data_IF_063885054224
#
_entry.id   IF_063885054224
#
_cell.length_a   1.000
_cell.length_b   1.000
_cell.length_c   1.000
_cell.angle_alpha   90.00
_cell.angle_beta   90.00
_cell.angle_gamma   90.00
#
_symmetry.space_group_name_H-M   'P 1'
#
loop_
_entity.id
_entity.type
_entity.pdbx_description
1 polymer ?
#
# COMPACT_ATOMS: atom_id res chain seq x y z
N UNK A 1 36.77 -26.49 27.99
CA UNK A 1 35.38 -25.39 28.43
C UNK A 1 34.02 -25.29 28.72
N UNK A 2 33.53 -24.43 29.57
CA UNK A 2 32.29 -24.44 30.27
C UNK A 2 31.04 -24.68 28.84
N UNK A 3 30.43 -25.66 28.67
CA UNK A 3 29.26 -25.61 27.73
C UNK A 3 28.37 -25.20 28.17
N UNK A 4 27.31 -24.47 27.85
CA UNK A 4 25.99 -24.11 28.33
C UNK A 4 25.18 -25.01 27.74
N UNK A 5 24.38 -26.01 28.37
CA UNK A 5 23.26 -26.86 27.68
C UNK A 5 22.09 -26.48 27.58
N UNK A 6 21.37 -25.79 28.22
CA UNK A 6 20.62 -25.01 27.93
C UNK A 6 19.97 -23.86 29.41
N UNK A 7 19.17 -22.98 28.94
CA UNK A 7 19.26 -21.57 29.77
C UNK A 7 17.10 -22.18 30.59
N UNK A 8 17.45 -21.96 31.79
CA UNK A 8 15.84 -22.28 32.65
C UNK A 8 15.72 -20.60 32.67
N UNK A 9 14.26 -20.49 32.42
CA UNK A 9 13.54 -18.95 32.70
C UNK A 9 12.47 -19.70 33.27
N UNK A 10 11.83 -18.42 34.57
CA UNK A 10 10.18 -18.98 35.00
C UNK A 10 9.86 -17.84 34.55
N UNK A 11 8.66 -17.30 33.94
CA UNK A 11 8.22 -16.88 33.44
C UNK A 11 6.33 -16.71 34.05
N UNK A 12 6.32 -15.42 34.07
CA UNK A 12 4.48 -15.26 34.80
C UNK A 12 3.83 -14.62 33.94
N UNK A 13 2.68 -15.01 33.66
CA UNK A 13 1.33 -14.42 32.97
C UNK A 13 0.59 -14.17 33.56
N UNK A 14 -0.95 -13.14 33.38
CA UNK A 14 -2.03 -13.32 33.89
C UNK A 14 -2.79 -14.43 34.57
N UNK A 15 -2.94 -15.57 33.68
CA UNK A 15 -3.24 -17.13 33.83
C UNK A 15 -2.52 -18.18 34.39
N UNK A 16 -1.28 -17.63 34.51
CA UNK A 16 -0.35 -18.65 35.61
C UNK A 16 1.05 -18.11 35.09
N UNK A 17 2.23 -19.27 35.84
CA UNK A 17 3.83 -19.53 35.98
C UNK A 17 4.10 -20.68 35.46
N UNK A 18 4.85 -20.70 34.47
CA UNK A 18 5.80 -22.03 33.99
C UNK A 18 7.30 -21.23 33.98
N UNK A 19 7.78 -22.78 34.14
CA UNK A 19 9.32 -22.30 33.92
C UNK A 19 9.60 -23.15 32.96
N UNK A 20 10.32 -23.00 31.68
CA UNK A 20 10.72 -23.20 30.82
C UNK A 20 12.21 -23.45 30.59
N UNK A 21 12.81 -24.24 29.74
CA UNK A 21 13.86 -24.61 29.53
C UNK A 21 13.87 -24.52 28.23
N UNK A 22 14.88 -23.50 27.86
CA UNK A 22 15.60 -22.70 26.70
C UNK A 22 16.60 -23.18 25.71
N UNK A 23 17.07 -23.43 24.78
CA UNK A 23 18.04 -23.29 23.81
C UNK A 23 19.12 -22.17 24.43
N UNK A 24 20.38 -22.85 24.10
CA UNK A 24 21.57 -22.33 24.95
C UNK A 24 21.11 -20.91 24.21
N UNK A 25 21.60 -20.91 22.92
CA UNK A 25 21.76 -19.82 22.24
C UNK A 25 20.73 -18.71 22.47
N UNK A 26 20.03 -19.05 22.95
CA UNK A 26 18.91 -17.63 23.84
C UNK A 26 19.66 -16.68 24.48
N UNK A 27 20.84 -17.18 25.32
CA UNK A 27 21.37 -16.66 26.54
C UNK A 27 22.35 -15.00 25.84
N UNK A 28 22.77 -15.06 25.01
CA UNK A 28 23.42 -14.25 24.48
C UNK A 28 22.39 -13.08 23.96
N UNK A 29 21.10 -13.47 23.44
CA UNK A 29 20.17 -12.10 23.76
C UNK A 29 19.99 -11.69 24.59
N UNK A 30 19.46 -12.70 25.59
CA UNK A 30 19.18 -12.31 27.18
C UNK A 30 20.40 -10.86 27.56
N UNK A 31 21.94 -11.44 27.73
CA UNK A 31 22.41 -10.37 28.02
C UNK A 31 22.24 -9.35 26.62
N UNK A 32 22.60 -9.30 25.61
CA UNK A 32 22.59 -8.30 24.78
C UNK A 32 21.36 -7.59 25.10
N UNK A 33 19.89 -8.06 25.12
CA UNK A 33 18.95 -6.94 25.69
C UNK A 33 18.95 -6.57 27.22
N UNK A 34 20.17 -7.07 28.07
CA UNK A 34 20.40 -7.03 29.25
C UNK A 34 18.66 -7.01 30.20
N UNK A 35 18.33 -8.18 30.00
CA UNK A 35 16.93 -8.26 30.85
C UNK A 35 17.13 -8.88 32.42
N UNK A 36 16.15 -8.18 32.97
CA UNK A 36 16.34 -8.72 34.45
C UNK A 36 15.14 -9.46 35.06
N UNK A 37 15.35 -9.62 36.31
CA UNK A 37 14.16 -10.08 37.03
C UNK A 37 13.23 -8.84 36.90
N UNK A 38 11.86 -9.33 36.49
CA UNK A 38 11.09 -7.92 36.97
C UNK A 38 10.51 -7.31 35.15
N UNK A 39 11.03 -7.75 34.24
CA UNK A 39 10.79 -7.40 33.25
C UNK A 39 9.47 -8.17 32.15
N UNK A 40 9.10 -7.78 31.23
CA UNK A 40 8.04 -8.79 30.23
C UNK A 40 8.67 -8.73 29.23
N UNK A 41 8.92 -9.66 28.49
CA UNK A 41 9.78 -10.20 27.50
C UNK A 41 9.33 -11.44 26.59
N UNK A 42 9.22 -10.71 25.24
CA UNK A 42 8.68 -11.68 24.58
C UNK A 42 9.63 -12.58 23.95
N UNK A 43 9.41 -14.18 23.73
CA UNK A 43 10.29 -15.12 23.32
C UNK A 43 9.75 -15.49 22.27
N UNK A 44 10.51 -15.58 21.30
CA UNK A 44 9.76 -16.58 19.84
C UNK A 44 10.98 -17.63 19.91
N UNK A 45 10.50 -19.14 20.23
CA UNK A 45 11.02 -20.20 20.79
C UNK A 45 11.58 -20.75 19.05
N UNK A 46 11.13 -20.54 18.08
CA UNK A 46 11.93 -20.93 16.94
C UNK A 46 13.19 -20.67 16.32
N UNK A 47 12.79 -18.85 16.56
CA UNK A 47 13.95 -18.27 15.91
C UNK A 47 15.20 -17.97 17.11
N UNK A 48 15.07 -17.69 17.91
CA UNK A 48 15.92 -17.63 19.19
C UNK A 48 15.61 -16.07 19.48
N UNK A 49 14.75 -15.51 18.90
CA UNK A 49 14.70 -14.19 19.07
C UNK A 49 13.76 -13.98 20.40
N UNK A 50 14.37 -13.13 21.38
CA UNK A 50 13.98 -12.12 22.58
C UNK A 50 14.22 -10.73 22.23
N UNK A 51 12.91 -10.09 23.11
CA UNK A 51 12.69 -8.76 23.12
C UNK A 51 12.07 -8.10 24.20
N UNK A 52 12.86 -7.69 24.85
CA UNK A 52 12.89 -6.73 26.00
C UNK A 52 11.20 -5.99 25.77
N UNK A 53 10.29 -5.90 26.42
CA UNK A 53 9.53 -5.73 26.13
C UNK A 53 8.97 -3.88 27.00
N UNK A 54 9.40 -4.08 28.55
CA UNK A 54 8.77 -3.03 29.21
C UNK A 54 9.46 -3.36 30.27
N UNK A 55 9.13 -2.92 31.35
CA UNK A 55 8.88 -3.07 33.00
C UNK A 55 7.77 -3.60 33.31
N UNK A 56 7.64 -4.63 34.16
CA UNK A 56 6.13 -5.10 34.25
C UNK A 56 5.83 -3.92 35.45
N UNK A 57 4.43 -3.43 35.37
CA UNK A 57 4.02 -2.71 36.15
C UNK A 57 3.88 -3.14 37.89
N UNK A 58 4.11 -4.00 37.73
CA UNK A 58 4.19 -5.28 39.31
C UNK A 58 5.55 -4.54 39.87
N UNK A 59 6.23 -4.08 39.27
CA UNK A 59 7.59 -3.46 40.02
C UNK A 59 7.97 -2.17 39.88
N UNK A 60 6.40 -1.22 39.42
CA UNK A 60 6.96 0.60 39.42
C UNK A 60 6.70 0.45 40.91
N UNK A 61 7.32 1.39 41.53
CA UNK A 61 7.59 1.75 42.92
C UNK A 61 6.61 3.44 42.36
N UNK A 62 6.40 4.01 43.57
CA UNK A 62 5.51 5.07 43.65
C UNK A 62 6.84 6.04 43.34
N UNK A 63 7.52 6.12 43.54
CA UNK A 63 8.60 6.88 43.89
C UNK A 63 9.84 6.76 43.23
N UNK A 64 9.93 5.96 42.02
CA UNK A 64 10.91 5.64 40.59
C UNK A 64 10.92 6.88 39.55
N UNK A 65 11.86 7.40 39.55
CA UNK A 65 11.74 8.69 38.70
C UNK A 65 12.76 7.48 37.36
N UNK A 66 12.86 6.49 37.39
CA UNK A 66 13.43 6.10 36.07
C UNK A 66 12.60 6.48 35.03
N UNK A 67 13.13 6.73 33.71
CA UNK A 67 12.19 6.72 32.04
C UNK A 67 12.30 5.18 31.75
N UNK A 68 11.63 4.17 32.67
CA UNK A 68 11.58 3.07 31.89
C UNK A 68 10.32 2.88 31.34
N UNK A 69 9.75 2.05 30.59
CA UNK A 69 8.80 2.00 29.26
C UNK A 69 8.01 1.16 30.57
N UNK A 70 6.97 0.94 31.19
CA UNK A 70 6.00 0.33 32.35
C UNK A 70 5.07 -0.39 31.48
N UNK A 71 5.15 -1.95 31.21
CA UNK A 71 4.37 -2.98 30.59
C UNK A 71 3.40 -3.64 31.55
N UNK A 72 1.98 -3.72 31.38
CA UNK A 72 0.99 -4.98 32.53
C UNK A 72 1.72 -6.10 31.76
N UNK A 73 1.09 -6.62 32.63
CA UNK A 73 1.08 -8.61 32.68
C UNK A 73 0.42 -8.83 31.24
N UNK A 74 1.40 -9.97 30.56
CA UNK A 74 0.68 -10.52 29.73
C UNK A 74 -0.83 -11.00 29.63
N UNK A 75 -1.64 -10.71 29.36
CA UNK A 75 -2.99 -11.59 29.41
C UNK A 75 -3.03 -12.97 29.03
N UNK A 76 -3.25 -14.10 29.29
CA UNK A 76 -3.35 -15.44 28.79
C UNK A 76 -2.14 -16.33 29.41
N UNK A 77 -2.00 -17.07 28.94
CA UNK A 77 -0.92 -18.27 29.14
C UNK A 77 0.77 -17.72 28.72
N UNK A 78 1.28 -18.01 29.20
CA UNK A 78 2.65 -17.84 29.32
C UNK A 78 3.27 -18.63 28.07
N UNK A 79 2.69 -20.00 27.51
CA UNK A 79 3.25 -20.33 26.38
C UNK A 79 1.69 -20.24 25.36
N UNK A 80 1.89 -19.93 24.39
CA UNK A 80 1.02 -19.71 23.39
C UNK A 80 1.50 -20.19 21.93
N UNK A 81 0.60 -21.32 21.91
CA UNK A 81 0.99 -21.91 20.13
C UNK A 81 0.40 -20.84 19.26
N UNK A 82 0.58 -19.96 17.83
CA UNK A 82 -0.09 -19.30 17.25
C UNK A 82 0.50 -19.67 15.86
N UNK A 83 -0.49 -20.21 14.97
CA UNK A 83 -0.30 -20.11 13.04
C UNK A 83 -0.36 -18.93 12.75
N UNK A 84 1.06 -18.47 12.01
CA UNK A 84 1.27 -16.78 11.44
C UNK A 84 1.14 -17.41 9.87
N UNK A 85 -0.14 -17.16 9.60
CA UNK A 85 -0.57 -17.16 7.99
C UNK A 85 0.62 -15.41 7.60
N UNK A 86 1.70 -15.60 6.85
CA UNK A 86 2.40 -14.50 5.96
C UNK A 86 2.47 -14.84 4.56
N UNK A 87 1.56 -13.44 4.22
CA UNK A 87 1.48 -13.06 2.44
C UNK A 87 2.63 -12.47 1.91
N UNK A 88 3.06 -13.32 1.48
CA UNK A 88 4.58 -12.08 0.71
C UNK A 88 4.60 -12.35 -1.08
N UNK A 89 4.86 -11.32 -1.51
CA UNK A 89 5.65 -11.43 -2.89
C UNK A 89 6.28 -11.81 -3.68
N UNK A 90 6.28 -12.30 -4.31
CA UNK A 90 7.64 -12.82 -5.35
C UNK A 90 8.79 -11.59 -5.28
N UNK A 91 8.55 -10.20 -5.45
CA UNK A 91 8.82 -9.07 -5.68
C UNK A 91 9.97 -8.95 -4.11
N UNK A 92 8.90 -9.28 -2.79
CA UNK A 92 9.48 -8.88 -1.52
C UNK A 92 10.20 -9.79 -1.52
N UNK A 93 10.15 -11.25 -1.55
CA UNK A 93 11.18 -11.84 -1.58
C UNK A 93 12.86 -11.79 -2.45
N UNK A 94 12.78 -10.78 -3.43
CA UNK A 94 13.52 -10.68 -4.82
C UNK A 94 14.80 -9.72 -3.82
N UNK A 95 13.28 -8.36 -3.29
CA UNK A 95 14.05 -6.73 -2.77
C UNK A 95 14.93 -7.68 -1.26
N UNK A 96 14.57 -8.81 -0.41
CA UNK A 96 15.34 -8.97 0.31
C UNK A 96 16.27 -9.65 -0.08
N UNK A 97 16.82 -10.35 -1.25
CA UNK A 97 18.01 -10.91 -1.61
C UNK A 97 18.93 -9.82 -2.09
N UNK A 98 18.09 -8.79 -2.40
CA UNK A 98 19.36 -7.84 -3.57
C UNK A 98 19.20 -6.91 -2.22
N UNK A 99 19.06 -6.35 -1.52
CA UNK A 99 19.36 -5.88 0.23
C UNK A 99 19.41 -6.78 1.30
N UNK A 100 20.59 -7.44 1.28
CA UNK A 100 20.78 -8.20 2.73
C UNK A 100 21.07 -7.50 3.38
N UNK A 101 19.79 -7.56 4.54
CA UNK A 101 19.42 -6.85 5.76
C UNK A 101 20.77 -6.85 6.40
N UNK A 102 21.62 -6.29 6.82
CA UNK A 102 22.97 -6.83 7.25
C UNK A 102 22.75 -6.23 8.53
N UNK A 103 22.41 -7.73 9.09
CA UNK A 103 22.59 -7.46 10.78
C UNK A 103 24.01 -8.27 11.10
N UNK A 104 24.80 -7.71 10.65
CA UNK A 104 25.98 -7.92 10.33
C UNK A 104 26.59 -6.35 10.86
N UNK A 105 27.48 -5.75 11.76
CA UNK A 105 28.49 -4.88 11.93
C UNK A 105 29.39 -4.32 11.17
N UNK A 106 29.04 -4.45 9.55
CA UNK A 106 29.89 -3.43 8.74
C UNK A 106 29.16 -2.42 8.64
N UNK A 107 30.42 -1.11 8.77
CA UNK A 107 30.27 0.22 8.69
C UNK A 107 29.72 0.80 7.01
N UNK A 108 30.11 -0.86 6.16
CA UNK A 108 30.01 -0.16 4.75
C UNK A 108 28.41 -0.16 4.44
N UNK A 109 27.48 -0.81 5.22
CA UNK A 109 26.36 -1.15 5.33
C UNK A 109 25.51 0.52 5.56
N UNK A 110 26.05 0.91 6.60
CA UNK A 110 25.57 2.38 7.01
C UNK A 110 26.11 3.17 6.20
N UNK A 111 27.16 3.26 5.60
CA UNK A 111 27.35 4.32 3.86
C UNK A 111 26.67 3.88 2.86
N UNK A 112 26.65 2.95 2.55
CA UNK A 112 24.63 1.88 1.68
C UNK A 112 23.98 3.14 1.75
N UNK A 113 23.65 3.16 3.19
CA UNK A 113 22.01 3.65 3.41
C UNK A 113 22.13 5.20 3.01
N UNK A 114 23.31 5.70 3.53
CA UNK A 114 23.82 7.36 2.88
C UNK A 114 23.24 7.09 1.29
N UNK A 115 23.99 6.30 0.56
CA UNK A 115 23.67 6.04 -0.84
C UNK A 115 22.54 5.56 -1.37
N UNK A 116 21.58 5.16 -0.68
CA UNK A 116 20.14 3.95 -1.10
C UNK A 116 19.26 3.87 -1.95
N UNK A 117 19.16 5.51 -2.47
CA UNK A 117 18.27 6.00 -3.49
C UNK A 117 18.48 5.32 -4.67
N UNK A 118 18.85 4.71 -5.13
CA UNK A 118 19.37 3.61 -6.23
C UNK A 118 18.82 2.49 -6.20
N UNK A 119 17.68 2.44 -6.39
CA UNK A 119 17.04 0.98 -6.67
C UNK A 119 17.65 0.12 -7.19
N UNK A 120 18.56 -1.04 -6.74
CA UNK A 120 19.05 -2.21 -7.05
C UNK A 120 18.75 -2.38 -8.18
N UNK A 121 18.74 -2.86 -9.28
CA UNK A 121 17.90 -3.42 -10.40
C UNK A 121 18.11 -4.95 -9.86
N UNK A 122 17.04 -5.53 -9.79
CA UNK A 122 16.80 -7.52 -9.72
C UNK A 122 17.32 -8.20 -10.78
N UNK A 123 18.78 -8.87 -10.42
CA UNK A 123 18.95 -9.63 -12.17
C UNK A 123 18.16 -10.79 -12.36
N UNK A 124 18.14 -10.97 -13.48
CA UNK A 124 17.20 -12.24 -14.07
C UNK A 124 17.87 -13.70 -13.05
N UNK A 125 19.17 -13.74 -12.98
CA UNK A 125 19.75 -14.25 -12.03
C UNK A 125 19.46 -14.94 -11.08
N UNK A 126 18.80 -13.58 -9.82
CA UNK A 126 18.66 -13.29 -8.81
C UNK A 126 17.21 -13.98 -8.99
N UNK A 127 16.22 -13.78 -9.53
CA UNK A 127 14.83 -14.31 -9.66
C UNK A 127 14.70 -15.39 -9.88
N UNK A 128 15.72 -16.03 -10.78
CA UNK A 128 15.60 -17.65 -10.76
C UNK A 128 15.81 -18.21 -9.67
N UNK A 129 16.85 -17.98 -8.93
CA UNK A 129 17.32 -18.70 -7.63
C UNK A 129 16.03 -18.45 -6.85
N UNK A 130 15.18 -17.59 -6.75
CA UNK A 130 14.35 -17.27 -5.62
C UNK A 130 13.16 -17.45 -6.39
N UNK A 131 12.87 -18.15 -7.67
CA UNK A 131 11.82 -19.34 -8.00
C UNK A 131 12.47 -20.25 -8.00
N UNK A 132 13.44 -20.81 -8.00
CA UNK A 132 13.90 -22.27 -7.40
C UNK A 132 13.32 -22.45 -6.30
N UNK A 133 13.72 -21.59 -5.11
CA UNK A 133 13.17 -21.64 -3.77
C UNK A 133 11.78 -21.63 -3.48
N UNK A 134 11.10 -20.75 -3.89
CA UNK A 134 9.54 -20.75 -4.26
C UNK A 134 8.57 -22.05 -4.63
N UNK A 135 9.49 -22.71 -5.73
CA UNK A 135 9.15 -23.82 -6.47
C UNK A 135 8.86 -24.55 -5.14
N UNK A 136 10.68 -24.91 -4.43
CA UNK A 136 10.35 -26.06 -3.62
C UNK A 136 9.68 -25.73 -2.48
N UNK A 137 9.74 -24.78 -1.80
CA UNK A 137 8.28 -24.66 -0.94
C UNK A 137 6.92 -24.77 -1.38
N UNK A 138 6.60 -24.96 -2.66
CA UNK A 138 5.73 -24.98 -3.07
C UNK A 138 5.13 -26.69 -3.50
N UNK A 139 6.97 -26.98 -4.02
CA UNK A 139 6.38 -28.54 -4.18
C UNK A 139 6.54 -29.75 -2.87
N UNK A 140 6.80 -28.78 -1.40
CA UNK A 140 7.02 -29.24 -0.42
C UNK A 140 5.79 -28.93 0.55
N UNK A 141 4.61 -28.58 0.35
CA UNK A 141 2.93 -27.97 0.60
C UNK A 141 3.70 -27.44 2.01
N UNK A 142 4.15 -26.50 1.74
CA UNK A 142 5.27 -25.29 2.84
C UNK A 142 4.78 -23.81 2.35
N UNK A 143 4.56 -23.75 1.03
CA UNK A 143 3.35 -22.46 0.62
C UNK A 143 2.38 -22.72 -0.42
N UNK A 144 1.96 -21.70 -0.59
CA UNK A 144 0.63 -21.53 -2.06
C UNK A 144 1.76 -20.45 -2.75
N UNK A 145 1.09 -20.56 -4.11
CA UNK A 145 1.35 -19.39 -5.15
C UNK A 145 -0.05 -19.14 -5.46
N UNK A 146 -0.34 -17.75 -5.14
CA UNK A 146 -1.11 -17.37 -5.40
C UNK A 146 -1.37 -16.11 -6.47
N UNK A 147 -2.04 -15.83 -7.56
CA UNK A 147 -1.52 -15.19 -8.92
C UNK A 147 -3.03 -13.90 -8.31
N UNK A 148 -2.32 -13.34 -8.30
CA UNK A 148 -2.61 -11.48 -8.03
C UNK A 148 -3.62 -10.91 -9.30
N UNK A 149 -4.03 -9.62 -9.65
CA UNK A 149 -4.32 -8.25 -10.47
C UNK A 149 -3.10 -7.62 -10.67
N UNK A 150 -2.98 -7.62 -11.84
CA UNK A 150 -2.12 -5.95 -12.28
C UNK A 150 -2.88 -5.46 -12.99
N UNK A 151 -3.30 -3.93 -12.26
CA UNK A 151 -3.90 -3.20 -12.88
C UNK A 151 -2.81 -1.86 -13.85
N UNK A 152 -3.04 -2.07 -14.53
CA UNK A 152 -2.84 -0.92 -15.67
C UNK A 152 -3.67 0.21 -16.22
N UNK A 153 -3.55 1.37 -15.10
CA UNK A 153 -4.37 2.33 -15.56
C UNK A 153 -3.64 3.54 -17.34
N UNK A 154 -4.31 3.87 -17.54
CA UNK A 154 -3.97 4.76 -18.74
C UNK A 154 -3.01 3.86 -19.79
N UNK A 155 -3.31 2.15 -20.48
CA UNK A 155 -3.04 1.31 -20.99
C UNK A 155 -2.31 1.92 -22.30
N UNK A 156 -3.13 2.98 -22.77
CA UNK A 156 -2.17 3.68 -24.02
C UNK A 156 -1.09 4.36 -24.23
N UNK A 157 -0.42 4.64 -23.09
CA UNK A 157 0.71 5.55 -22.25
C UNK A 157 1.87 4.54 -22.80
N UNK A 158 1.82 3.28 -22.58
CA UNK A 158 2.84 2.19 -23.18
C UNK A 158 3.79 1.88 -24.30
N UNK A 159 4.36 1.71 -24.33
CA UNK A 159 5.30 1.51 -25.76
C UNK A 159 4.99 -0.23 -26.36
N UNK A 160 5.31 -0.16 -27.80
CA UNK A 160 5.36 -1.55 -28.21
C UNK A 160 6.05 -2.26 -27.62
N UNK A 161 7.43 -2.04 -26.97
CA UNK A 161 8.43 -2.98 -26.47
C UNK A 161 7.42 -3.77 -24.85
N UNK A 162 6.64 -2.58 -24.33
CA UNK A 162 6.05 -2.84 -23.09
C UNK A 162 4.85 -3.55 -23.21
N UNK A 163 3.87 -3.58 -24.12
CA UNK A 163 2.99 -4.23 -24.88
C UNK A 163 3.66 -5.99 -25.22
N UNK A 164 4.56 -5.90 -26.33
CA UNK A 164 5.71 -7.01 -26.19
C UNK A 164 6.05 -7.81 -24.81
N UNK A 165 5.95 -7.47 -24.31
CA UNK A 165 6.19 -8.01 -22.61
C UNK A 165 5.77 -8.30 -22.26
N UNK A 166 4.26 -7.51 -22.06
CA UNK A 166 3.01 -8.26 -21.49
C UNK A 166 2.37 -9.47 -22.05
N UNK A 167 2.38 -9.22 -23.33
CA UNK A 167 2.51 -10.63 -24.54
C UNK A 167 3.18 -11.66 -23.93
N UNK A 168 4.55 -11.59 -23.19
CA UNK A 168 5.32 -12.65 -22.74
C UNK A 168 4.68 -13.07 -21.47
N UNK A 169 4.50 -12.04 -20.75
CA UNK A 169 4.05 -12.42 -19.33
C UNK A 169 2.66 -13.49 -19.63
N UNK A 170 1.90 -13.20 -20.34
CA UNK A 170 0.30 -13.93 -20.22
C UNK A 170 0.78 -15.12 -21.14
N UNK A 171 1.96 -15.67 -21.49
CA UNK A 171 2.12 -17.15 -21.78
C UNK A 171 2.80 -17.67 -20.45
N UNK A 172 2.81 -17.10 -19.39
CA UNK A 172 2.86 -18.18 -18.00
C UNK A 172 2.05 -18.48 -17.63
N UNK A 173 2.36 -19.49 -16.90
CA UNK A 173 1.29 -20.33 -16.31
C UNK A 173 0.90 -19.70 -14.65
N UNK A 174 1.88 -18.70 -14.68
CA UNK A 174 0.95 -18.26 -13.12
C UNK A 174 1.34 -16.61 -13.61
N UNK A 175 0.43 -16.71 -14.51
CA UNK A 175 0.34 -15.07 -15.06
C UNK A 175 -0.68 -14.44 -14.11
N UNK A 176 -0.82 -12.96 -13.55
CA UNK A 176 -1.47 -12.65 -12.57
C UNK A 176 -2.51 -12.18 -14.06
N UNK A 177 -3.86 -11.73 -13.13
CA UNK A 177 -5.09 -11.41 -14.16
C UNK A 177 -4.80 -10.25 -14.98
N UNK A 178 -4.56 -9.48 -16.28
CA UNK A 178 -4.17 -8.31 -16.17
C UNK A 178 -5.18 -7.51 -16.88
N UNK A 179 -5.55 -6.66 -15.47
CA UNK A 179 -6.36 -5.44 -16.71
C UNK A 179 -6.27 -4.09 -16.98
N UNK A 180 -6.29 -3.90 -18.03
CA UNK A 180 -6.01 -2.67 -19.11
C UNK A 180 -6.86 -1.47 -19.53
N UNK A 181 -7.13 -0.55 -18.98
CA UNK A 181 -8.04 0.96 -18.55
C UNK A 181 -7.38 1.95 -19.62
N UNK A 182 -8.56 1.92 -19.99
CA UNK A 182 -8.15 3.44 -21.66
C UNK A 182 -8.96 4.18 -21.61
N UNK A 183 -9.01 5.73 -21.86
CA UNK A 183 -10.12 6.59 -22.09
C UNK A 183 -9.70 7.16 -23.39
N UNK A 184 -8.49 6.50 -24.52
CA UNK A 184 -8.64 6.73 -25.78
C UNK A 184 -10.06 5.91 -26.57
N UNK A 185 -11.23 6.84 -27.18
CA UNK A 185 -11.64 5.63 -27.82
C UNK A 185 -11.14 5.54 -29.63
N UNK A 186 -11.23 4.46 -30.02
CA UNK A 186 -11.21 4.81 -31.67
C UNK A 186 -9.63 4.48 -31.96
N UNK A 187 -9.31 5.21 -32.98
CA UNK A 187 -7.83 4.71 -33.95
C UNK A 187 -6.66 5.44 -33.27
N UNK A 188 -5.48 5.26 -32.49
CA UNK A 188 -4.55 5.80 -31.96
C UNK A 188 -3.68 5.20 -32.84
N UNK A 189 -2.21 6.37 -32.68
CA UNK A 189 -1.13 5.57 -32.49
C UNK A 189 -0.07 4.92 -31.53
N UNK A 190 0.41 3.91 -31.89
CA UNK A 190 0.82 3.12 -31.06
C UNK A 190 2.79 3.79 -30.31
N UNK A 191 2.54 4.27 -28.93
CA UNK A 191 3.65 4.87 -28.53
C UNK A 191 5.01 3.60 -28.98
N UNK A 192 5.95 4.76 -29.00
CA UNK A 192 7.07 4.11 -29.81
C UNK A 192 7.46 3.54 -31.06
N UNK A 193 6.29 3.74 -31.67
CA UNK A 193 6.28 3.58 -33.57
C UNK A 193 6.49 4.37 -34.14
N UNK A 194 6.31 4.19 -35.43
CA UNK A 194 6.37 5.52 -37.09
C UNK A 194 4.91 6.07 -37.34
N UNK A 195 4.20 4.64 -37.43
CA UNK A 195 2.76 4.65 -38.26
C UNK A 195 2.00 3.95 -37.81
N UNK A 196 2.24 3.05 -36.67
CA UNK A 196 1.60 1.93 -36.42
C UNK A 196 0.03 2.57 -35.59
N UNK A 197 -0.96 2.52 -36.36
CA UNK A 197 -1.93 2.74 -35.62
C UNK A 197 -3.14 1.79 -35.41
N UNK A 198 -3.67 1.61 -34.25
CA UNK A 198 -4.57 0.25 -33.45
C UNK A 198 -5.41 0.90 -32.61
N UNK A 199 -6.85 0.23 -32.78
CA UNK A 199 -7.90 0.57 -31.54
C UNK A 199 -7.28 0.89 -30.26
N UNK A 200 -7.62 2.17 -29.68
CA UNK A 200 -7.04 2.34 -28.68
C UNK A 200 -5.43 2.74 -28.09
N UNK A 201 -4.96 2.98 -29.36
CA UNK A 201 -3.26 2.58 -29.17
C UNK A 201 -2.93 1.23 -28.42
N UNK A 202 -3.21 0.49 -28.67
CA UNK A 202 -3.10 -1.38 -28.33
C UNK A 202 -2.83 -1.63 -29.03
N UNK A 203 -1.78 -2.69 -29.38
CA UNK A 203 -1.30 -3.80 -30.83
C UNK A 203 -2.62 -4.52 -30.23
N UNK A 204 -2.48 -4.74 -31.75
CA UNK A 204 -4.49 -5.74 -32.24
C UNK A 204 -3.65 -6.93 -31.61
N UNK A 205 -2.67 -8.20 -31.99
CA UNK A 205 -2.39 -9.28 -31.13
C UNK A 205 -2.59 -9.29 -29.89
N UNK A 206 -2.30 -7.78 -28.81
CA UNK A 206 -3.06 -8.17 -27.61
C UNK A 206 -4.57 -7.65 -27.34
N UNK A 207 -5.12 -6.82 -28.58
CA UNK A 207 -6.32 -6.70 -28.05
C UNK A 207 -7.01 -8.07 -28.85
N UNK A 208 -6.64 -8.84 -29.88
CA UNK A 208 -7.32 -10.19 -29.76
C UNK A 208 -7.02 -10.98 -28.77
N UNK A 209 -6.52 -11.04 -27.44
CA UNK A 209 -6.50 -11.52 -25.90
C UNK A 209 -7.61 -10.64 -25.15
N UNK A 210 -7.69 -9.87 -25.70
CA UNK A 210 -8.61 -9.11 -24.41
C UNK A 210 -9.90 -9.29 -24.43
N UNK A 211 -10.73 -8.83 -23.42
CA UNK A 211 -12.26 -9.08 -23.10
C UNK A 211 -12.41 -7.46 -22.67
N UNK A 212 -12.95 -6.98 -24.26
CA UNK A 212 -13.08 -5.57 -23.79
C UNK A 212 -14.80 -5.60 -23.10
N UNK A 213 -14.20 -4.78 -22.33
CA UNK A 213 -15.28 -4.06 -21.37
C UNK A 213 -15.76 -2.39 -21.44
N UNK A 214 -17.03 -2.18 -22.24
CA UNK A 214 -17.16 -0.73 -22.35
C UNK A 214 -17.83 0.08 -21.08
N UNK A 215 -17.47 0.79 -20.57
CA UNK A 215 -17.68 1.57 -19.39
C UNK A 215 -19.04 3.01 -20.10
N UNK A 216 -20.38 3.08 -19.53
CA UNK A 216 -21.05 4.07 -19.89
C UNK A 216 -20.74 5.07 -19.46
N UNK A 217 -21.09 6.62 -19.48
CA UNK A 217 -21.51 7.70 -18.72
C UNK A 217 -22.46 7.51 -17.41
N UNK A 218 -22.08 7.93 -16.01
CA UNK A 218 -23.72 7.52 -15.12
C UNK A 218 -24.70 8.94 -15.47
N UNK A 219 -25.50 8.57 -15.24
CA UNK A 219 -26.76 9.67 -14.98
C UNK A 219 -27.03 10.64 -13.93
N UNK A 220 -27.77 11.60 -13.76
CA UNK A 220 -27.63 12.46 -12.67
C UNK A 220 -28.53 11.33 -11.75
N UNK A 221 -28.92 10.39 -11.57
CA UNK A 221 -29.42 9.87 -10.51
C UNK A 221 -28.13 8.83 -9.89
N UNK A 222 -27.56 8.15 -10.71
CA UNK A 222 -25.94 7.63 -10.54
C UNK A 222 -25.04 8.31 -10.04
N UNK A 223 -25.09 9.85 -10.29
CA UNK A 223 -24.07 10.90 -10.13
C UNK A 223 -24.58 11.14 -8.28
N UNK A 224 -25.93 11.56 -8.49
CA UNK A 224 -26.24 11.95 -6.83
C UNK A 224 -26.29 10.50 -5.56
N UNK A 225 -26.29 9.29 -6.23
CA UNK A 225 -25.67 8.49 -5.40
C UNK A 225 -24.59 8.11 -4.73
N UNK A 226 -23.48 8.65 -6.26
CA UNK A 226 -21.94 8.57 -5.95
C UNK A 226 -21.47 9.64 -4.94
N UNK A 227 -21.55 10.96 -5.04
CA UNK A 227 -21.20 11.93 -4.30
C UNK A 227 -22.24 12.35 -2.89
N UNK A 228 -23.20 11.14 -2.66
CA UNK A 228 -23.84 11.46 -1.25
C UNK A 228 -22.82 10.04 -0.58
N UNK A 229 -22.70 8.79 -1.27
CA UNK A 229 -21.57 7.83 -0.61
C UNK A 229 -20.27 8.48 -0.18
N UNK A 230 -20.17 9.40 -1.43
CA UNK A 230 -18.79 10.15 -0.56
C UNK A 230 -18.90 10.82 0.08
N UNK A 231 -19.81 11.43 0.46
CA UNK A 231 -19.99 12.62 1.38
C UNK A 231 -20.16 11.90 2.73
N UNK A 232 -21.08 10.39 2.56
CA UNK A 232 -21.16 9.66 4.16
C UNK A 232 -19.93 9.15 4.44
N UNK A 233 -19.25 9.04 3.67
CA UNK A 233 -17.28 8.44 4.25
C UNK A 233 -17.01 9.42 4.68
N UNK A 234 -16.95 10.82 4.28
CA UNK A 234 -16.43 12.31 4.48
C UNK A 234 -17.56 12.67 5.88
N UNK A 235 -18.08 11.93 6.56
CA UNK A 235 -18.99 12.25 7.45
C UNK A 235 -19.71 13.60 7.47
N UNK A 236 -20.20 14.46 6.07
CA UNK A 236 -20.22 15.46 5.55
C UNK A 236 -22.13 15.34 5.00
N UNK A 237 -22.67 16.44 5.55
CA UNK A 237 -24.00 16.71 5.08
C UNK A 237 -23.74 18.14 4.19
N UNK A 238 -24.69 17.45 3.03
CA UNK A 238 -24.82 18.60 2.07
C UNK A 238 -26.31 18.67 1.86
N UNK A 239 -26.74 19.92 1.48
CA UNK A 239 -27.87 20.43 1.54
C UNK A 239 -28.43 20.15 -0.31
N UNK A 240 -29.76 19.86 -0.29
CA UNK A 240 -30.35 19.11 -1.41
C UNK A 240 -29.76 20.45 -2.83
N UNK A 241 -29.60 21.70 -2.82
CA UNK A 241 -29.47 22.52 -4.10
C UNK A 241 -28.29 22.45 -4.14
N UNK A 242 -27.50 22.42 -3.23
CA UNK A 242 -26.04 21.81 -3.34
C UNK A 242 -25.65 20.36 -4.06
N UNK A 243 -25.81 19.72 -3.80
CA UNK A 243 -25.77 17.95 -4.36
C UNK A 243 -26.42 18.26 -5.62
N UNK A 244 -27.45 19.15 -5.75
CA UNK A 244 -28.25 19.30 -7.50
C UNK A 244 -27.17 20.13 -8.33
N UNK A 245 -26.20 20.96 -7.88
CA UNK A 245 -24.94 21.81 -8.51
C UNK A 245 -24.22 20.74 -8.52
N UNK A 246 -23.86 20.45 -8.13
CA UNK A 246 -22.48 19.08 -7.92
C UNK A 246 -22.58 17.88 -8.78
N UNK A 247 -23.90 17.52 -8.66
CA UNK A 247 -24.51 16.58 -10.13
C UNK A 247 -24.21 17.28 -11.57
N UNK A 248 -24.94 18.49 -11.24
CA UNK A 248 -24.74 19.05 -12.60
C UNK A 248 -23.44 19.34 -12.89
N UNK A 249 -22.39 19.45 -12.27
CA UNK A 249 -21.09 19.67 -12.54
C UNK A 249 -20.32 18.41 -13.20
N UNK A 250 -20.85 17.50 -12.42
CA UNK A 250 -20.78 15.92 -12.54
C UNK A 250 -21.13 15.83 -13.63
N UNK A 251 -22.68 15.87 -14.61
CA UNK A 251 -23.21 15.38 -15.67
C UNK A 251 -23.29 15.89 -16.95
N UNK A 252 -21.95 17.47 -16.57
CA UNK A 252 -21.24 17.97 -17.82
C UNK A 252 -20.79 17.12 -18.31
N UNK A 253 -21.33 16.18 -19.30
CA UNK A 253 -21.14 14.85 -20.11
C UNK A 253 -19.71 15.46 -20.95
N UNK A 254 -19.51 16.68 -21.54
CA UNK A 254 -18.65 16.65 -22.34
C UNK A 254 -17.26 16.66 -21.76
N UNK A 255 -16.68 16.61 -20.24
CA UNK A 255 -15.69 16.85 -19.34
C UNK A 255 -15.49 15.06 -18.68
N UNK A 256 -14.89 14.51 -19.87
CA UNK A 256 -13.92 12.87 -19.23
C UNK A 256 -13.40 13.05 -17.74
N UNK A 257 -13.60 14.04 -17.10
CA UNK A 257 -13.64 14.48 -15.56
C UNK A 257 -14.57 15.28 -14.71
N UNK A 258 -15.63 14.99 -15.35
CA UNK A 258 -16.32 15.89 -14.10
C UNK A 258 -16.87 15.61 -13.08
N UNK A 259 -17.27 14.24 -12.87
CA UNK A 259 -17.30 13.31 -11.56
C UNK A 259 -15.93 13.66 -10.61
N UNK A 260 -15.14 13.37 -10.91
CA UNK A 260 -14.12 13.66 -10.39
C UNK A 260 -13.40 15.18 -9.94
N UNK A 261 -13.89 15.34 -10.92
CA UNK A 261 -13.88 17.67 -10.11
C UNK A 261 -14.97 17.36 -9.61
N UNK A 262 -16.40 16.83 -9.47
CA UNK A 262 -17.19 16.97 -8.60
C UNK A 262 -17.13 16.64 -7.04
N UNK A 263 -16.73 15.23 -7.27
CA UNK A 263 -16.08 15.05 -5.74
C UNK A 263 -14.41 15.13 -5.04
N UNK A 264 -13.87 16.21 -5.67
CA UNK A 264 -13.08 16.58 -5.19
C UNK A 264 -13.11 18.40 -4.67
N UNK A 265 -14.48 18.44 -4.89
CA UNK A 265 -15.27 19.64 -4.22
C UNK A 265 -15.51 19.61 -3.26
N UNK A 266 -15.49 18.39 -2.90
CA UNK A 266 -16.06 18.02 -1.01
C UNK A 266 -15.33 18.89 -0.53
N UNK A 267 -14.18 18.32 -0.25
CA UNK A 267 -13.08 18.76 0.61
C UNK A 267 -13.10 20.55 0.68
N UNK A 268 -12.85 21.22 0.02
CA UNK A 268 -13.03 22.62 0.29
C UNK A 268 -14.44 23.10 0.50
N UNK A 269 -15.12 22.57 0.27
CA UNK A 269 -16.68 23.24 0.86
C UNK A 269 -16.59 22.61 2.32
N UNK A 270 -16.41 21.18 2.51
CA UNK A 270 -16.25 21.27 4.00
C UNK A 270 -15.36 22.23 5.06
N UNK A 271 -13.97 22.47 4.29
CA UNK A 271 -13.83 23.75 5.09
C UNK A 271 -14.54 24.83 4.95
N UNK A 272 -14.35 25.17 4.19
CA UNK A 272 -15.66 26.51 4.07
C UNK A 272 -16.99 26.22 5.13
N UNK A 273 -17.70 25.23 4.55
CA UNK A 273 -18.57 24.81 5.82
C UNK A 273 -18.15 25.57 7.31
N UNK A 274 -17.02 24.75 7.72
CA UNK A 274 -16.57 24.52 9.02
C UNK A 274 -15.99 26.24 8.88
N UNK A 275 -15.22 26.88 8.48
CA UNK A 275 -14.89 28.21 8.77
C UNK A 275 -16.36 29.13 8.97
N UNK A 276 -17.46 28.59 8.38
CA UNK A 276 -18.64 29.40 8.38
C UNK A 276 -19.79 29.10 9.90
N UNK A 277 -18.88 28.12 10.44
CA UNK A 277 -19.57 27.27 11.35
C UNK A 277 -20.96 26.83 11.29
N UNK A 278 -20.84 26.41 9.98
CA UNK A 278 -22.72 25.41 9.38
C UNK A 278 -22.33 23.96 9.66
N UNK A 279 -23.33 23.27 9.66
CA UNK A 279 -23.27 21.67 9.70
C UNK A 279 -23.36 21.01 8.67
N UNK A 280 -24.06 22.29 7.34
CA UNK A 280 -24.45 21.86 6.20
C UNK A 280 -23.52 22.55 5.22
N UNK A 281 -22.83 21.79 4.10
CA UNK A 281 -22.52 22.49 2.80
C UNK A 281 -23.72 22.87 2.18
N UNK A 282 -23.78 23.83 1.36
CA UNK A 282 -24.80 24.90 0.46
C UNK A 282 -24.32 25.11 -0.69
N UNK A 283 -25.34 25.75 -1.76
CA UNK A 283 -24.75 26.21 -2.94
C UNK A 283 -23.51 26.95 -2.82
N UNK A 284 -23.56 28.35 -2.24
CA UNK A 284 -22.41 28.93 -1.65
C UNK A 284 -21.50 28.94 -1.66
N UNK A 285 -21.03 27.83 -1.29
CA UNK A 285 -19.64 26.57 -0.71
C UNK A 285 -19.21 26.32 -1.74
N UNK A 286 -20.11 25.75 -2.87
CA UNK A 286 -19.94 25.00 -4.05
C UNK A 286 -19.45 26.44 -5.05
N UNK A 287 -20.32 27.02 -4.99
CA UNK A 287 -20.33 28.64 -6.01
C UNK A 287 -18.69 28.90 -5.58
N UNK A 288 -18.28 29.79 -4.52
CA UNK A 288 -17.05 29.72 -4.58
C UNK A 288 -16.06 28.99 -4.67
N UNK A 289 -15.77 27.66 -4.08
CA UNK A 289 -15.22 26.38 -4.23
C UNK A 289 -14.88 26.24 -6.35
N UNK A 290 -15.38 26.84 -6.43
CA UNK A 290 -15.86 26.42 -7.89
C UNK A 290 -14.82 27.70 -8.59
N UNK A 291 -14.35 29.23 -8.52
CA UNK A 291 -14.22 29.51 -8.61
C UNK A 291 -12.92 29.96 -7.79
N UNK A 292 -12.53 29.18 -7.03
CA UNK A 292 -10.61 29.16 -6.23
C UNK A 292 -10.36 28.09 -6.83
N UNK A 293 -11.26 26.94 -7.52
CA UNK A 293 -10.57 25.78 -7.78
C UNK A 293 -10.88 25.70 -9.24
N UNK A 294 -10.56 25.80 -10.37
CA UNK A 294 -10.56 25.44 -11.68
C UNK A 294 -10.57 24.11 -12.27
N UNK A 295 -11.10 23.81 -12.84
CA UNK A 295 -11.67 22.90 -13.87
C UNK A 295 -10.65 22.91 -14.95
N UNK A 296 -9.78 21.45 -15.45
CA UNK A 296 -9.15 21.50 -16.56
C UNK A 296 -9.62 22.82 -17.50
N UNK A 297 -10.91 22.50 -18.23
CA UNK A 297 -11.49 23.10 -19.37
C UNK A 297 -11.01 24.64 -19.08
N UNK A 298 -12.08 24.99 -17.83
CA UNK A 298 -11.92 26.68 -17.65
C UNK A 298 -10.31 27.04 -17.39
N UNK A 299 -9.60 26.64 -16.83
CA UNK A 299 -8.03 26.62 -16.75
C UNK A 299 -7.47 26.62 -18.27
N UNK A 300 -7.41 26.24 -19.31
CA UNK A 300 -7.08 25.92 -20.83
C UNK A 300 -8.01 26.89 -21.03
N UNK A 301 -9.24 27.61 -20.81
CA UNK A 301 -9.88 28.64 -21.77
C UNK A 301 -9.48 29.99 -20.93
N UNK A 302 -8.74 30.04 -20.19
CA UNK A 302 -8.81 31.46 -18.95
C UNK A 302 -6.91 31.69 -20.15
N UNK A 303 -6.32 30.39 -19.95
CA UNK A 303 -4.86 30.41 -20.77
C UNK A 303 -4.87 30.58 -22.10
N UNK A 304 -5.90 30.41 -22.95
CA UNK A 304 -6.43 30.84 -24.21
C UNK A 304 -6.42 32.07 -24.40
N UNK A 305 -7.04 32.86 -23.58
CA UNK A 305 -7.79 34.13 -23.99
C UNK A 305 -6.38 35.48 -23.09
N UNK A 306 -5.67 34.63 -21.92
CA UNK A 306 -4.87 35.80 -21.99
C UNK A 306 -3.20 35.24 -22.44
N UNK A 307 -3.31 35.56 -23.82
CA UNK A 307 -2.30 35.98 -24.78
C UNK A 307 -0.62 36.32 -24.54
N UNK A 308 -0.76 37.07 -22.58
CA UNK A 308 0.33 38.34 -22.76
C UNK A 308 1.39 37.32 -22.10
N UNK A 309 1.57 35.89 -21.55
CA UNK A 309 2.89 35.79 -20.90
C UNK A 309 3.12 34.16 -21.19
N UNK A 310 2.85 33.48 -22.07
CA UNK A 310 3.25 32.45 -22.38
C UNK A 310 3.13 32.27 -23.72
N UNK A 311 4.87 32.35 -24.49
CA UNK A 311 5.91 31.86 -25.03
C UNK A 311 7.15 31.92 -25.09
#
# INVERSE_FOLDING_TARGET
GKSLSHVVLTLKAAKGTKTLRLDPTIYDSIIKEKITIGDVIYIEANTGIVKRCGRSDSFATEFDLELEEYVPLPKGEVYKKREIIQDLTLHDLDMANVKPTSNGNDIISMMSNLQANKKTEITDKLRQEVDKVVHKYVTNNQAELIPGVLFIDEAHMLNLEMFTYINKILELDLAPLIILATNKQGLHKINGTEDIISPFGIPQDLLDRCLIIKTKPYNIKELEQIILKRAEDMNLKIDSKAMDKLCELGEDSSKKRGLRYSLQLLSPCSILMELAGRDKVIVEDVEECMELFLDLNRSVEILKNDNKGYL
#
